data_IF_826765636751
#
_entry.id   IF_826765636751
#
_cell.length_a   1.000
_cell.length_b   1.000
_cell.length_c   1.000
_cell.angle_alpha   90.00
_cell.angle_beta   90.00
_cell.angle_gamma   90.00
#
_symmetry.space_group_name_H-M   'P 1'
#
loop_
_entity.id
_entity.type
_entity.pdbx_description
1 polymer ?
#
# COMPACT_ATOMS: atom_id res chain seq x y z
N UNK A 1 4.60 -7.12 2.05
CA UNK A 1 3.32 -6.98 1.81
C UNK A 1 3.35 -7.15 0.26
N UNK A 2 3.10 -5.69 -0.19
CA UNK A 2 3.15 -5.73 -1.47
C UNK A 2 3.23 -6.43 -2.81
N UNK A 3 4.76 -6.72 -2.64
CA UNK A 3 5.52 -7.64 -3.18
C UNK A 3 4.27 -9.17 -3.29
N UNK A 4 3.50 -9.77 -2.70
CA UNK A 4 2.71 -11.10 -2.19
C UNK A 4 1.79 -11.09 -2.14
N UNK A 5 1.18 -9.26 -2.06
CA UNK A 5 -0.51 -9.37 -2.74
C UNK A 5 -0.19 -7.93 -3.34
N UNK A 6 -0.75 -7.51 -4.48
CA UNK A 6 -0.46 -6.30 -5.01
C UNK A 6 -1.91 -5.18 -4.90
N UNK A 7 -3.12 -6.34 -3.95
CA UNK A 7 -4.23 -5.46 -3.56
C UNK A 7 -4.57 -5.12 -2.25
N UNK A 8 -3.05 -5.66 -1.61
CA UNK A 8 -3.45 -4.80 0.13
C UNK A 8 -3.54 -3.28 0.35
N UNK A 9 -4.62 -3.70 1.21
CA UNK A 9 -4.85 -2.31 1.82
C UNK A 9 -3.80 -1.70 2.45
N UNK A 10 -3.86 -0.26 2.48
CA UNK A 10 -3.30 0.36 3.30
C UNK A 10 -4.15 0.23 5.39
N UNK A 11 -5.28 0.02 5.44
CA UNK A 11 -5.89 -0.55 6.62
C UNK A 11 -5.21 -1.61 6.76
N UNK A 12 -5.28 -2.80 6.30
CA UNK A 12 -4.55 -4.12 6.51
C UNK A 12 -3.16 -4.45 6.95
N UNK A 13 -2.13 -3.39 6.23
CA UNK A 13 -0.82 -3.20 6.62
C UNK A 13 -0.64 -2.34 7.91
N UNK A 14 -2.27 -1.56 7.67
CA UNK A 14 -1.71 -0.61 9.29
C UNK A 14 -1.90 -1.73 10.84
N UNK A 15 -3.13 -2.29 10.39
CA UNK A 15 -3.31 -3.40 11.65
C UNK A 15 -2.01 -4.41 11.66
N UNK A 16 -1.94 -4.89 10.85
CA UNK A 16 -0.40 -6.45 10.84
C UNK A 16 0.66 -5.36 11.17
N UNK A 17 1.13 -4.63 11.17
CA UNK A 17 1.92 -3.58 11.86
C UNK A 17 1.98 -2.74 13.41
N UNK A 18 0.66 -2.67 13.38
CA UNK A 18 0.34 -2.13 14.57
C UNK A 18 0.38 -0.48 14.72
N UNK A 19 0.80 0.19 13.88
CA UNK A 19 0.75 1.76 13.57
C UNK A 19 -0.70 1.71 12.82
N UNK A 20 -1.37 3.36 12.56
CA UNK A 20 -2.38 3.87 12.12
C UNK A 20 -2.01 3.95 10.50
N UNK A 21 -3.05 3.94 9.70
CA UNK A 21 -3.31 4.35 8.40
C UNK A 21 -2.70 5.38 7.62
N UNK A 22 -2.49 6.23 8.67
CA UNK A 22 -1.85 8.02 7.96
C UNK A 22 -0.33 7.54 7.68
N UNK A 23 0.34 6.61 8.90
CA UNK A 23 1.56 6.69 8.65
C UNK A 23 2.15 5.84 7.64
N UNK A 24 1.07 4.35 7.30
CA UNK A 24 1.26 3.44 6.34
C UNK A 24 1.53 4.51 5.14
N UNK A 25 0.35 5.49 5.25
CA UNK A 25 0.27 6.00 3.70
C UNK A 25 1.32 7.56 3.07
N UNK A 26 2.22 7.68 4.60
CA UNK A 26 3.62 8.88 4.92
C UNK A 26 4.78 7.95 4.11
N UNK A 27 4.94 6.28 4.70
CA UNK A 27 5.72 5.55 4.32
C UNK A 27 5.79 5.44 2.91
N UNK A 28 4.69 4.87 2.45
CA UNK A 28 4.40 4.27 0.92
C UNK A 28 4.95 5.34 -0.46
N UNK A 29 4.83 6.45 0.01
CA UNK A 29 5.08 7.65 -0.83
C UNK A 29 6.56 7.58 -1.03
N UNK A 30 6.88 7.62 0.14
CA UNK A 30 8.75 7.83 -0.14
C UNK A 30 9.51 6.43 -0.44
N UNK A 31 8.68 5.56 -0.56
CA UNK A 31 9.04 4.40 -1.55
C UNK A 31 9.35 4.10 -3.05
N UNK A 32 10.25 4.93 -3.74
CA UNK A 32 10.47 5.32 -4.57
C UNK A 32 9.83 4.48 -5.77
N UNK A 33 9.81 2.98 -5.82
CA UNK A 33 10.02 2.24 -6.72
C UNK A 33 8.50 1.49 -6.72
N UNK A 34 7.46 2.06 -5.78
CA UNK A 34 6.13 1.25 -5.41
C UNK A 34 5.08 2.50 -5.72
N UNK A 35 3.95 2.59 -6.91
CA UNK A 35 3.35 2.91 -7.06
C UNK A 35 1.59 2.23 -6.98
N UNK A 36 0.37 3.06 -6.77
CA UNK A 36 -1.19 2.61 -6.61
C UNK A 36 -1.29 3.31 -8.35
N UNK A 37 -2.08 2.28 -8.56
CA UNK A 37 -2.82 2.39 -9.86
C UNK A 37 -3.75 1.73 -10.08
N UNK A 38 -4.74 2.27 -10.83
CA UNK A 38 -6.32 2.11 -11.05
C UNK A 38 -7.09 3.18 -10.04
N UNK A 39 -8.33 2.87 -10.25
CA UNK A 39 -9.80 3.46 -9.49
C UNK A 39 -10.64 2.26 -8.84
N UNK A 40 -10.84 2.59 -7.43
CA UNK A 40 -12.23 1.55 -6.81
C UNK A 40 -11.64 0.22 -7.22
N UNK A 41 -12.57 -0.88 -7.45
CA UNK A 41 -12.31 -2.24 -7.57
C UNK A 41 -11.16 -2.79 -8.35
N UNK A 42 -10.95 -1.96 -8.89
CA UNK A 42 -9.78 -2.22 -10.20
C UNK A 42 -7.89 -1.51 -9.11
N UNK A 43 -7.83 -1.03 -8.49
CA UNK A 43 -6.84 -0.43 -7.94
C UNK A 43 -6.09 -1.61 -7.12
N UNK A 44 -4.57 -1.32 -7.97
CA UNK A 44 -3.67 -2.25 -6.88
C UNK A 44 -2.34 -1.23 -6.85
N UNK A 45 -1.33 -2.00 -6.24
CA UNK A 45 0.01 -1.69 -5.62
C UNK A 45 1.18 -2.15 -7.69
N UNK A 46 1.47 -1.06 -7.79
CA UNK A 46 2.49 -2.05 -9.29
C UNK A 46 4.37 -1.63 -8.41
N UNK A 47 5.01 -2.43 -8.52
CA UNK A 47 6.81 -2.33 -7.92
C UNK A 47 7.33 -1.65 -9.31
N UNK A 48 7.72 -0.48 -9.87
CA UNK A 48 8.17 -0.44 -10.91
C UNK A 48 9.70 -0.28 -10.67
#
# INVERSE_FOLDING_TARGET
MIKNDSKVSRKFMAEELEVNEKTISRYIKEIANIRYVGKGKNGHWEIV
#
